data_IF_909551242893
#
_entry.id   IF_909551242893
#
_cell.length_a   1.000
_cell.length_b   1.000
_cell.length_c   1.000
_cell.angle_alpha   90.00
_cell.angle_beta   90.00
_cell.angle_gamma   90.00
#
_symmetry.space_group_name_H-M   'P 1'
#
loop_
_entity.id
_entity.type
_entity.pdbx_description
1 polymer ?
2 non-polymer ?
3 non-polymer ?
4 non-polymer ?
5 non-polymer ?
6 water ?
#
# COMPACT_ATOMS: atom_id res chain seq x y z
N UNK A 1 18.80 -13.47 13.12
CA UNK A 1 18.73 -12.72 11.83
C UNK A 1 19.93 -11.80 11.73
N UNK A 2 20.34 -11.52 10.51
CA UNK A 2 21.46 -10.61 10.26
C UNK A 2 20.98 -9.17 10.45
N UNK A 3 21.88 -8.20 10.49
CA UNK A 3 21.41 -6.82 10.54
C UNK A 3 20.56 -6.59 9.28
N UNK A 4 19.64 -5.64 9.39
CA UNK A 4 18.71 -5.36 8.28
C UNK A 4 19.35 -5.11 6.94
N UNK A 5 20.39 -4.28 6.80
CA UNK A 5 20.97 -4.11 5.45
C UNK A 5 21.73 -5.31 4.92
N UNK A 6 22.39 -6.08 5.75
CA UNK A 6 23.01 -7.33 5.44
C UNK A 6 21.94 -8.31 4.90
N UNK A 7 20.77 -8.39 5.57
CA UNK A 7 19.67 -9.24 5.11
C UNK A 7 19.16 -8.77 3.77
N UNK A 8 19.00 -7.45 3.64
CA UNK A 8 18.59 -6.86 2.37
C UNK A 8 19.59 -7.23 1.23
N UNK A 9 20.92 -7.18 1.50
CA UNK A 9 21.87 -7.57 0.44
C UNK A 9 21.73 -9.00 -0.03
N UNK A 10 21.65 -9.82 1.03
CA UNK A 10 21.52 -11.27 0.81
C UNK A 10 20.29 -11.52 -0.03
N UNK A 11 19.19 -10.84 0.31
CA UNK A 11 17.99 -11.03 -0.48
C UNK A 11 18.16 -10.63 -1.94
N UNK A 12 18.78 -9.48 -2.24
CA UNK A 12 18.99 -9.02 -3.61
C UNK A 12 19.88 -10.01 -4.34
N UNK A 13 20.91 -10.48 -3.68
CA UNK A 13 21.83 -11.44 -4.32
C UNK A 13 21.06 -12.77 -4.56
N UNK A 14 20.32 -13.27 -3.59
CA UNK A 14 19.63 -14.56 -3.85
C UNK A 14 18.53 -14.55 -4.89
N UNK A 15 17.76 -13.45 -4.95
CA UNK A 15 16.69 -13.21 -5.88
C UNK A 15 17.18 -12.66 -7.23
N UNK A 16 18.39 -12.14 -7.32
CA UNK A 16 18.85 -11.42 -8.49
C UNK A 16 17.88 -10.27 -8.70
N UNK A 17 17.41 -9.56 -7.68
CA UNK A 17 16.42 -8.53 -7.93
C UNK A 17 16.70 -7.30 -7.06
N UNK A 18 15.98 -6.22 -7.37
CA UNK A 18 16.18 -5.01 -6.54
C UNK A 18 15.20 -4.97 -5.36
N UNK A 19 15.66 -4.58 -4.19
CA UNK A 19 14.82 -4.41 -3.02
C UNK A 19 14.86 -2.87 -2.75
N UNK A 20 13.73 -2.36 -2.31
CA UNK A 20 13.72 -0.97 -1.85
C UNK A 20 13.07 -1.02 -0.44
N UNK A 21 13.59 -0.22 0.52
CA UNK A 21 13.12 -0.16 1.84
C UNK A 21 13.33 1.17 2.57
N UNK A 22 12.29 1.51 3.38
CA UNK A 22 12.40 2.64 4.36
C UNK A 22 11.69 2.19 5.63
N UNK A 23 12.13 2.56 6.83
CA UNK A 23 11.53 2.37 8.13
C UNK A 23 11.44 3.81 8.67
N UNK A 24 10.25 4.36 8.85
CA UNK A 24 10.16 5.76 9.28
C UNK A 24 9.28 5.95 10.51
N UNK A 25 9.59 6.86 11.43
CA UNK A 25 8.69 7.13 12.54
C UNK A 25 7.39 7.71 12.01
N UNK A 26 6.22 7.14 12.34
CA UNK A 26 4.95 7.77 11.90
C UNK A 26 4.75 9.21 12.40
N UNK A 27 5.09 9.42 13.66
CA UNK A 27 4.86 10.71 14.32
C UNK A 27 5.70 11.84 13.76
N UNK A 28 7.00 11.63 13.54
CA UNK A 28 7.79 12.77 13.10
C UNK A 28 8.26 12.69 11.69
N UNK A 29 8.32 11.48 11.16
CA UNK A 29 8.92 11.24 9.85
C UNK A 29 10.43 11.04 10.04
N UNK A 30 10.92 10.80 11.22
CA UNK A 30 12.36 10.50 11.44
C UNK A 30 12.75 9.23 10.65
N UNK A 31 13.73 9.22 9.78
CA UNK A 31 14.10 8.00 9.06
C UNK A 31 15.09 7.18 9.85
N UNK A 32 14.77 5.93 10.15
CA UNK A 32 15.66 5.10 10.93
C UNK A 32 16.62 4.32 10.02
N UNK A 33 16.17 3.93 8.86
CA UNK A 33 17.08 3.08 8.06
C UNK A 33 16.45 3.05 6.64
N UNK A 34 17.26 2.91 5.59
CA UNK A 34 16.63 2.99 4.25
C UNK A 34 17.52 2.27 3.21
N UNK A 35 17.07 1.87 2.05
CA UNK A 35 17.96 1.16 1.10
C UNK A 35 17.29 1.34 -0.26
N UNK A 36 17.88 2.00 -1.21
CA UNK A 36 17.26 2.35 -2.49
C UNK A 36 15.92 3.07 -2.33
N UNK A 37 15.86 3.90 -1.27
CA UNK A 37 14.65 4.61 -0.90
C UNK A 37 14.27 5.69 -1.88
N UNK A 38 15.25 6.11 -2.69
CA UNK A 38 14.89 7.09 -3.73
C UNK A 38 14.79 6.43 -5.07
N UNK A 39 14.77 5.13 -5.19
CA UNK A 39 14.58 4.45 -6.49
C UNK A 39 13.14 4.07 -6.70
N UNK A 40 12.67 4.12 -7.95
CA UNK A 40 11.30 3.83 -8.29
C UNK A 40 11.00 2.33 -8.43
N UNK A 41 9.84 1.93 -7.93
CA UNK A 41 9.30 0.60 -7.90
C UNK A 41 7.80 0.67 -8.13
N UNK A 42 7.29 -0.29 -8.86
CA UNK A 42 5.85 -0.34 -9.14
C UNK A 42 5.14 -0.52 -7.79
N UNK A 43 4.10 0.28 -7.62
CA UNK A 43 3.27 0.31 -6.41
C UNK A 43 2.39 -0.92 -6.33
N UNK A 44 1.87 -1.44 -7.45
CA UNK A 44 0.90 -2.57 -7.40
C UNK A 44 -0.30 -2.18 -6.55
N UNK A 45 -0.94 -3.12 -5.82
CA UNK A 45 -2.07 -2.88 -5.00
C UNK A 45 -1.84 -1.98 -3.76
N UNK A 46 -0.58 -1.70 -3.46
CA UNK A 46 -0.29 -0.75 -2.40
C UNK A 46 -0.87 0.62 -2.74
N UNK A 47 -1.16 0.98 -3.98
CA UNK A 47 -1.73 2.28 -4.34
C UNK A 47 -3.14 2.41 -3.79
N UNK A 48 -3.82 1.30 -3.53
CA UNK A 48 -5.19 1.33 -3.03
C UNK A 48 -5.33 2.13 -1.71
N UNK A 49 -4.30 2.13 -0.88
CA UNK A 49 -4.27 2.89 0.34
C UNK A 49 -4.26 4.39 0.02
N UNK A 50 -3.48 4.82 -0.95
CA UNK A 50 -3.39 6.21 -1.33
C UNK A 50 -4.67 6.64 -2.02
N UNK A 51 -5.18 5.76 -2.85
CA UNK A 51 -6.47 6.04 -3.50
C UNK A 51 -7.59 6.33 -2.49
N UNK A 52 -7.71 5.49 -1.42
CA UNK A 52 -8.76 5.71 -0.43
C UNK A 52 -8.42 6.97 0.40
N UNK A 53 -7.13 7.34 0.42
CA UNK A 53 -6.71 8.62 1.03
C UNK A 53 -7.36 9.81 0.32
N UNK A 54 -7.41 9.75 -1.02
CA UNK A 54 -8.02 10.77 -1.84
C UNK A 54 -9.53 10.78 -1.73
N UNK A 55 -10.11 9.59 -1.58
CA UNK A 55 -11.58 9.53 -1.42
C UNK A 55 -11.93 10.19 -0.09
N UNK A 56 -11.18 9.89 0.97
CA UNK A 56 -11.40 10.51 2.30
C UNK A 56 -11.27 12.03 2.28
N UNK A 57 -10.30 12.53 1.50
CA UNK A 57 -10.14 13.95 1.29
C UNK A 57 -11.38 14.53 0.64
N UNK A 58 -12.00 13.81 -0.31
CA UNK A 58 -13.21 14.31 -0.90
C UNK A 58 -14.36 14.32 0.13
N UNK A 59 -14.44 13.33 1.00
CA UNK A 59 -15.55 13.23 1.99
C UNK A 59 -15.38 14.44 2.92
N UNK A 60 -14.13 14.68 3.35
CA UNK A 60 -13.81 15.79 4.22
C UNK A 60 -14.10 17.15 3.58
N UNK A 61 -13.95 17.36 2.28
CA UNK A 61 -14.29 18.61 1.61
C UNK A 61 -15.79 18.75 1.33
N UNK A 62 -16.65 17.83 1.70
CA UNK A 62 -18.07 17.80 1.39
C UNK A 62 -18.36 17.34 -0.05
N UNK A 63 -17.37 16.74 -0.73
CA UNK A 63 -17.64 16.31 -2.10
C UNK A 63 -18.08 14.84 -2.22
N UNK A 64 -18.02 14.06 -1.14
CA UNK A 64 -18.28 12.61 -1.27
C UNK A 64 -18.80 12.11 0.06
N UNK A 65 -19.44 10.99 0.20
CA UNK A 65 -19.92 10.41 1.45
C UNK A 65 -19.52 8.92 1.47
N UNK A 66 -19.15 8.37 2.62
CA UNK A 66 -18.76 6.95 2.68
C UNK A 66 -20.02 6.11 2.51
N UNK A 67 -21.18 6.68 2.82
CA UNK A 67 -22.48 6.07 2.69
C UNK A 67 -23.02 6.16 1.28
N UNK A 68 -22.51 6.97 0.39
CA UNK A 68 -23.13 7.08 -0.96
C UNK A 68 -23.05 5.72 -1.64
N UNK A 69 -24.17 5.15 -2.04
CA UNK A 69 -24.21 3.84 -2.66
C UNK A 69 -23.82 3.93 -4.15
N UNK A 70 -22.93 3.03 -4.59
CA UNK A 70 -22.67 3.08 -6.06
C UNK A 70 -23.23 1.82 -6.71
N UNK A 71 -23.91 1.97 -7.85
CA UNK A 71 -24.46 0.82 -8.58
C UNK A 71 -23.65 0.65 -9.86
N UNK A 72 -23.23 -0.57 -10.14
CA UNK A 72 -22.36 -0.81 -11.29
C UNK A 72 -22.84 -2.06 -12.00
N UNK A 73 -22.39 -2.32 -13.21
CA UNK A 73 -22.78 -3.45 -14.00
C UNK A 73 -21.66 -4.49 -14.13
N UNK A 74 -22.03 -5.67 -14.63
CA UNK A 74 -21.08 -6.76 -14.84
C UNK A 74 -20.01 -6.35 -15.80
N UNK A 75 -20.33 -5.52 -16.80
CA UNK A 75 -19.35 -5.06 -17.78
C UNK A 75 -18.28 -4.15 -17.18
N UNK A 76 -18.50 -3.57 -16.00
CA UNK A 76 -17.46 -2.73 -15.39
C UNK A 76 -16.46 -3.52 -14.58
N UNK A 77 -16.76 -4.78 -14.27
CA UNK A 77 -15.80 -5.57 -13.48
C UNK A 77 -14.55 -5.95 -14.26
N UNK A 78 -13.46 -6.04 -13.51
CA UNK A 78 -12.15 -6.47 -13.88
C UNK A 78 -11.72 -7.67 -13.03
N UNK A 79 -10.54 -8.15 -13.43
CA UNK A 79 -10.01 -9.30 -12.75
C UNK A 79 -9.91 -9.20 -11.22
N UNK A 80 -10.16 -10.29 -10.51
CA UNK A 80 -10.05 -10.38 -9.07
C UNK A 80 -10.96 -9.35 -8.38
N UNK A 81 -12.25 -9.65 -8.25
CA UNK A 81 -13.25 -8.79 -7.60
C UNK A 81 -14.12 -9.61 -6.70
N UNK A 82 -13.48 -10.19 -5.70
CA UNK A 82 -14.15 -11.13 -4.82
C UNK A 82 -15.33 -10.52 -4.11
N UNK A 83 -15.32 -9.21 -3.83
CA UNK A 83 -16.47 -8.60 -3.15
C UNK A 83 -17.43 -7.94 -4.10
N UNK A 84 -16.87 -7.03 -4.92
CA UNK A 84 -17.66 -6.34 -5.91
C UNK A 84 -18.44 -7.27 -6.85
N UNK A 85 -17.95 -8.46 -7.21
CA UNK A 85 -18.75 -9.36 -8.06
C UNK A 85 -20.03 -9.81 -7.34
N UNK A 86 -20.07 -9.83 -6.03
CA UNK A 86 -21.23 -10.21 -5.25
C UNK A 86 -22.27 -9.16 -5.06
N UNK A 87 -22.10 -7.95 -5.52
CA UNK A 87 -23.10 -6.91 -5.32
C UNK A 87 -23.59 -6.29 -6.60
N UNK A 88 -23.76 -7.07 -7.66
CA UNK A 88 -24.21 -6.47 -8.94
C UNK A 88 -25.63 -5.93 -8.87
N UNK A 89 -26.46 -6.54 -8.04
CA UNK A 89 -27.86 -6.15 -7.93
C UNK A 89 -28.05 -4.97 -6.97
N UNK A 90 -27.31 -4.98 -5.86
CA UNK A 90 -27.44 -3.99 -4.82
C UNK A 90 -26.34 -2.95 -4.71
N UNK A 91 -25.26 -3.04 -5.43
CA UNK A 91 -24.28 -1.96 -5.42
C UNK A 91 -23.59 -1.93 -4.07
N UNK A 92 -22.66 -1.00 -3.92
CA UNK A 92 -21.86 -0.97 -2.72
C UNK A 92 -21.62 0.50 -2.34
N UNK A 93 -21.57 0.78 -1.07
CA UNK A 93 -21.30 2.16 -0.69
C UNK A 93 -19.82 2.50 -0.99
N UNK A 94 -19.53 3.79 -1.07
CA UNK A 94 -18.18 4.30 -1.31
C UNK A 94 -17.28 3.76 -0.21
N UNK A 95 -17.77 3.68 1.03
CA UNK A 95 -17.01 3.15 2.15
C UNK A 95 -16.69 1.66 2.09
N UNK A 96 -17.65 0.91 1.57
CA UNK A 96 -17.50 -0.52 1.42
C UNK A 96 -16.48 -0.70 0.29
N UNK A 97 -16.57 0.15 -0.73
CA UNK A 97 -15.65 -0.03 -1.85
C UNK A 97 -14.21 0.11 -1.36
N UNK A 98 -13.91 1.15 -0.57
CA UNK A 98 -12.56 1.28 0.01
C UNK A 98 -12.24 0.09 0.87
N UNK A 99 -13.17 -0.48 1.64
CA UNK A 99 -12.77 -1.63 2.46
C UNK A 99 -12.50 -2.82 1.56
N UNK A 100 -13.29 -2.99 0.48
CA UNK A 100 -13.02 -4.17 -0.37
C UNK A 100 -11.63 -3.98 -0.99
N UNK A 101 -11.45 -2.77 -1.60
CA UNK A 101 -10.16 -2.51 -2.24
C UNK A 101 -8.95 -2.63 -1.33
N UNK A 102 -8.96 -2.04 -0.11
CA UNK A 102 -7.78 -2.22 0.77
C UNK A 102 -7.78 -3.56 1.53
N UNK A 103 -8.89 -4.01 2.11
CA UNK A 103 -8.82 -5.23 2.93
C UNK A 103 -8.89 -6.53 2.14
N UNK A 104 -9.43 -6.46 0.94
CA UNK A 104 -9.50 -7.69 0.14
C UNK A 104 -8.77 -7.54 -1.17
N UNK A 105 -8.27 -6.34 -1.48
CA UNK A 105 -7.56 -6.04 -2.73
C UNK A 105 -8.48 -6.18 -3.93
N UNK A 106 -9.78 -5.93 -3.76
CA UNK A 106 -10.74 -6.05 -4.83
C UNK A 106 -10.40 -5.05 -5.93
N UNK A 107 -10.17 -5.42 -7.18
CA UNK A 107 -9.79 -4.51 -8.26
C UNK A 107 -10.89 -3.69 -8.90
N UNK A 108 -12.11 -4.18 -8.98
CA UNK A 108 -13.20 -3.39 -9.55
C UNK A 108 -13.56 -2.25 -8.59
N UNK A 109 -13.52 -2.61 -7.31
CA UNK A 109 -13.80 -1.61 -6.28
C UNK A 109 -12.77 -0.48 -6.47
N UNK A 110 -11.50 -0.83 -6.61
CA UNK A 110 -10.46 0.20 -6.86
C UNK A 110 -10.79 1.03 -8.11
N UNK A 111 -11.12 0.38 -9.22
CA UNK A 111 -11.49 1.12 -10.44
C UNK A 111 -12.66 2.03 -10.20
N UNK A 112 -13.74 1.49 -9.60
CA UNK A 112 -14.95 2.34 -9.42
C UNK A 112 -14.56 3.61 -8.64
N UNK A 113 -13.76 3.41 -7.62
CA UNK A 113 -13.29 4.52 -6.76
C UNK A 113 -12.38 5.52 -7.50
N UNK A 114 -11.47 4.98 -8.31
CA UNK A 114 -10.55 5.75 -9.13
C UNK A 114 -11.32 6.67 -10.03
N UNK A 115 -12.44 6.21 -10.58
CA UNK A 115 -13.25 7.10 -11.41
C UNK A 115 -13.77 8.27 -10.57
N UNK A 116 -14.12 8.03 -9.30
CA UNK A 116 -14.63 9.15 -8.48
C UNK A 116 -13.62 10.26 -8.19
N UNK A 117 -12.31 10.07 -8.29
CA UNK A 117 -11.38 11.15 -7.94
C UNK A 117 -10.77 11.71 -9.22
N UNK A 118 -11.35 11.34 -10.38
CA UNK A 118 -10.85 11.73 -11.68
C UNK A 118 -9.89 10.72 -12.29
N UNK A 119 -9.96 9.40 -12.06
CA UNK A 119 -8.99 8.57 -12.77
C UNK A 119 -7.56 8.82 -12.36
N UNK A 120 -6.60 8.06 -12.93
CA UNK A 120 -5.20 8.14 -12.60
C UNK A 120 -4.64 9.57 -12.60
N UNK A 121 -5.00 10.42 -13.50
CA UNK A 121 -4.73 11.84 -13.60
C UNK A 121 -5.05 12.51 -12.32
N UNK A 122 -6.29 12.40 -11.85
CA UNK A 122 -6.82 13.01 -10.63
C UNK A 122 -6.14 12.50 -9.36
N UNK A 123 -5.79 11.21 -9.31
CA UNK A 123 -5.05 10.71 -8.17
C UNK A 123 -3.62 11.27 -8.26
N UNK A 124 -3.01 11.46 -9.41
CA UNK A 124 -1.68 12.07 -9.48
C UNK A 124 -1.74 13.54 -9.09
N UNK A 125 -2.79 14.27 -9.48
CA UNK A 125 -2.97 15.65 -9.04
C UNK A 125 -3.08 15.77 -7.52
N UNK A 126 -3.82 14.91 -6.84
CA UNK A 126 -4.01 14.85 -5.40
C UNK A 126 -2.65 14.67 -4.74
N UNK A 127 -1.84 13.74 -5.23
CA UNK A 127 -0.50 13.59 -4.67
C UNK A 127 0.35 14.85 -4.76
N UNK A 128 0.35 15.51 -5.90
CA UNK A 128 1.09 16.75 -6.12
C UNK A 128 0.61 17.81 -5.13
N UNK A 129 -0.71 17.88 -4.91
CA UNK A 129 -1.30 18.80 -3.96
C UNK A 129 -0.95 18.48 -2.51
N UNK A 130 -0.57 17.23 -2.24
CA UNK A 130 -0.16 16.77 -0.90
C UNK A 130 1.35 16.87 -0.80
N UNK A 131 1.97 17.32 -1.91
CA UNK A 131 3.41 17.55 -1.93
C UNK A 131 4.21 16.32 -2.28
N UNK A 132 3.54 15.33 -2.90
CA UNK A 132 4.35 14.16 -3.31
C UNK A 132 4.55 14.40 -4.83
N UNK A 133 5.79 14.67 -5.17
CA UNK A 133 6.14 15.01 -6.54
C UNK A 133 6.76 13.87 -7.29
N UNK A 134 6.73 12.66 -6.71
CA UNK A 134 7.32 11.47 -7.29
C UNK A 134 6.34 10.41 -7.69
N UNK A 135 5.45 10.00 -6.79
CA UNK A 135 4.50 8.94 -7.05
C UNK A 135 3.63 9.29 -8.27
N UNK A 136 3.36 8.27 -9.12
CA UNK A 136 2.46 8.61 -10.23
C UNK A 136 1.62 7.39 -10.63
N UNK A 137 0.30 7.54 -10.74
CA UNK A 137 -0.59 6.48 -11.16
C UNK A 137 -0.94 6.89 -12.60
N UNK A 138 -0.89 5.98 -13.53
CA UNK A 138 -1.23 6.38 -14.90
C UNK A 138 -2.20 5.37 -15.54
N UNK A 139 -2.33 4.19 -14.92
CA UNK A 139 -3.24 3.17 -15.49
C UNK A 139 -4.21 2.64 -14.42
N UNK A 140 -5.21 1.91 -14.88
CA UNK A 140 -6.27 1.31 -14.10
C UNK A 140 -5.93 -0.14 -13.85
N UNK A 141 -6.67 -0.79 -12.95
CA UNK A 141 -6.54 -2.22 -12.71
C UNK A 141 -7.11 -2.95 -13.95
N UNK A 142 -6.38 -3.95 -14.38
CA UNK A 142 -5.20 -4.53 -13.80
C UNK A 142 -3.88 -4.16 -14.47
N UNK A 143 -4.00 -3.25 -15.46
CA UNK A 143 -2.81 -2.84 -16.20
C UNK A 143 -1.79 -2.15 -15.33
N UNK A 144 -2.16 -1.51 -14.21
CA UNK A 144 -1.14 -0.85 -13.41
C UNK A 144 -0.18 -1.81 -12.76
N UNK A 145 -0.39 -3.12 -12.71
CA UNK A 145 0.60 -4.06 -12.14
C UNK A 145 1.61 -4.64 -13.12
N UNK A 146 1.58 -4.16 -14.35
CA UNK A 146 2.42 -4.62 -15.44
C UNK A 146 3.93 -4.61 -15.23
N UNK A 147 4.46 -3.69 -14.46
CA UNK A 147 5.85 -3.57 -14.10
C UNK A 147 6.91 -3.75 -15.17
N UNK A 148 6.90 -3.11 -16.31
CA UNK A 148 8.02 -3.23 -17.25
C UNK A 148 9.26 -2.51 -16.75
N UNK A 149 10.43 -3.06 -17.07
CA UNK A 149 11.70 -2.51 -16.70
C UNK A 149 11.93 -1.12 -17.28
N UNK A 150 12.22 -0.18 -16.41
CA UNK A 150 12.47 1.21 -16.75
C UNK A 150 11.24 2.05 -17.05
N UNK A 151 10.08 1.45 -16.89
CA UNK A 151 8.83 2.19 -17.06
C UNK A 151 8.45 2.86 -15.74
N UNK A 152 8.33 4.20 -15.77
CA UNK A 152 8.03 4.89 -14.52
C UNK A 152 6.54 4.96 -14.20
N UNK A 153 5.67 4.44 -15.08
CA UNK A 153 4.24 4.56 -14.79
C UNK A 153 3.83 3.75 -13.56
N UNK A 154 2.92 4.22 -12.72
CA UNK A 154 2.36 3.46 -11.58
C UNK A 154 3.39 3.00 -10.57
N UNK A 155 4.38 3.88 -10.35
CA UNK A 155 5.50 3.55 -9.45
C UNK A 155 5.59 4.59 -8.37
N UNK A 156 6.33 4.30 -7.33
CA UNK A 156 6.66 5.17 -6.22
C UNK A 156 8.10 4.75 -5.86
N UNK A 157 8.59 5.58 -4.89
CA UNK A 157 9.88 5.35 -4.27
C UNK A 157 9.55 4.97 -2.85
N UNK A 158 10.29 4.15 -2.12
CA UNK A 158 10.04 3.83 -0.76
C UNK A 158 9.80 5.04 0.17
N UNK A 159 10.64 6.04 -0.03
CA UNK A 159 10.61 7.27 0.80
C UNK A 159 9.45 8.19 0.45
N UNK A 160 9.05 8.24 -0.82
CA UNK A 160 7.88 8.98 -1.22
C UNK A 160 6.62 8.26 -0.76
N UNK A 161 6.49 6.94 -0.84
CA UNK A 161 5.30 6.26 -0.36
C UNK A 161 5.24 6.45 1.18
N UNK A 162 6.34 6.27 1.90
CA UNK A 162 6.30 6.48 3.35
C UNK A 162 5.85 7.89 3.73
N UNK A 163 6.41 8.97 3.18
CA UNK A 163 6.05 10.35 3.42
C UNK A 163 4.58 10.57 3.05
N UNK A 164 4.08 9.98 1.95
CA UNK A 164 2.66 10.21 1.65
C UNK A 164 1.75 9.53 2.67
N UNK A 165 2.03 8.29 3.02
CA UNK A 165 1.15 7.59 3.97
C UNK A 165 1.17 8.31 5.34
N UNK A 166 2.41 8.76 5.70
CA UNK A 166 2.47 9.58 6.91
C UNK A 166 1.57 10.82 6.82
N UNK A 167 1.55 11.54 5.73
CA UNK A 167 0.75 12.75 5.57
C UNK A 167 -0.74 12.39 5.62
N UNK A 168 -1.15 11.33 4.94
CA UNK A 168 -2.55 10.94 5.05
C UNK A 168 -2.95 10.53 6.47
N UNK A 169 -2.04 9.88 7.18
CA UNK A 169 -2.41 9.35 8.49
C UNK A 169 -2.26 10.33 9.65
N UNK A 170 -1.42 11.34 9.53
CA UNK A 170 -1.10 12.24 10.62
C UNK A 170 -1.07 13.73 10.41
N UNK A 171 -1.12 14.32 9.24
CA UNK A 171 -0.98 15.79 9.16
C UNK A 171 -2.33 16.40 9.40
N UNK A 172 -2.59 17.65 9.02
CA UNK A 172 -3.99 18.10 9.20
C UNK A 172 -4.64 18.00 7.82
N UNK A 173 -4.16 17.08 6.98
CA UNK A 173 -4.78 16.96 5.67
C UNK A 173 -6.08 16.21 5.76
N UNK A 174 -6.23 15.14 6.49
CA UNK A 174 -7.49 14.44 6.58
C UNK A 174 -8.12 14.80 7.92
N UNK A 175 -9.43 14.82 7.99
CA UNK A 175 -10.04 15.06 9.31
C UNK A 175 -9.56 13.89 10.19
N UNK A 176 -9.80 13.99 11.48
CA UNK A 176 -9.39 12.96 12.40
C UNK A 176 -10.15 11.67 12.18
N UNK A 177 -11.43 11.74 11.82
CA UNK A 177 -12.22 10.54 11.63
C UNK A 177 -11.73 9.82 10.36
N UNK A 178 -11.42 10.51 9.31
CA UNK A 178 -10.84 10.04 8.09
C UNK A 178 -9.46 9.38 8.26
N UNK A 179 -8.57 10.01 9.06
CA UNK A 179 -7.28 9.42 9.40
C UNK A 179 -7.52 8.08 10.07
N UNK A 180 -8.53 8.11 10.99
CA UNK A 180 -8.77 6.85 11.73
C UNK A 180 -9.38 5.77 10.84
N UNK A 181 -10.27 6.18 9.96
CA UNK A 181 -10.84 5.25 8.97
C UNK A 181 -9.72 4.69 8.08
N UNK A 182 -8.84 5.52 7.54
CA UNK A 182 -7.77 4.98 6.64
C UNK A 182 -6.93 3.93 7.34
N UNK A 183 -6.55 4.28 8.57
CA UNK A 183 -5.81 3.36 9.46
C UNK A 183 -6.59 2.08 9.71
N UNK A 184 -7.84 2.16 10.16
CA UNK A 184 -8.64 0.96 10.43
C UNK A 184 -8.71 0.03 9.21
N UNK A 185 -8.81 0.54 8.00
CA UNK A 185 -8.84 -0.28 6.80
C UNK A 185 -7.59 -1.16 6.73
N UNK A 186 -6.43 -0.54 6.89
CA UNK A 186 -5.16 -1.28 6.77
C UNK A 186 -5.01 -2.28 7.90
N UNK A 187 -5.64 -2.04 9.05
CA UNK A 187 -5.55 -2.94 10.22
C UNK A 187 -6.37 -4.20 9.91
N UNK A 188 -7.45 -3.96 9.20
CA UNK A 188 -8.38 -4.99 8.81
C UNK A 188 -8.00 -5.73 7.54
N UNK A 189 -6.80 -5.57 6.95
CA UNK A 189 -6.37 -6.29 5.79
C UNK A 189 -6.75 -7.77 5.91
N UNK A 190 -7.36 -8.40 4.92
CA UNK A 190 -7.67 -9.82 5.12
C UNK A 190 -6.70 -10.70 4.31
N UNK A 191 -5.86 -10.11 3.45
CA UNK A 191 -4.99 -10.90 2.56
C UNK A 191 -3.72 -11.37 3.23
N UNK A 192 -3.01 -10.45 3.90
CA UNK A 192 -1.79 -10.75 4.61
C UNK A 192 -1.76 -10.38 6.11
N UNK A 193 -2.65 -9.51 6.54
CA UNK A 193 -2.62 -9.18 7.99
C UNK A 193 -2.58 -10.36 8.97
N UNK A 194 -3.55 -11.22 8.84
CA UNK A 194 -3.71 -12.37 9.76
C UNK A 194 -2.51 -13.25 9.83
N UNK A 195 -2.07 -13.63 8.63
CA UNK A 195 -0.84 -14.40 8.47
C UNK A 195 0.32 -13.71 9.17
N UNK A 196 0.54 -12.43 8.85
CA UNK A 196 1.70 -11.74 9.43
C UNK A 196 1.61 -11.63 10.94
N UNK A 197 0.40 -11.38 11.44
CA UNK A 197 0.16 -11.15 12.88
C UNK A 197 0.50 -12.43 13.60
N UNK A 198 0.19 -13.55 12.89
CA UNK A 198 0.36 -14.83 13.56
C UNK A 198 1.80 -15.20 13.68
N UNK A 199 2.68 -14.62 12.84
CA UNK A 199 4.06 -15.02 13.04
C UNK A 199 4.81 -13.89 13.74
N UNK A 200 4.20 -12.74 13.96
CA UNK A 200 4.96 -11.72 14.71
C UNK A 200 5.13 -12.03 16.18
N UNK A 201 6.18 -11.52 16.79
CA UNK A 201 6.36 -11.69 18.24
C UNK A 201 5.25 -10.96 18.99
N UNK A 202 4.96 -11.43 20.21
CA UNK A 202 3.89 -10.83 21.01
C UNK A 202 4.26 -9.37 21.22
N UNK A 203 3.26 -8.50 21.24
CA UNK A 203 3.55 -7.09 21.52
C UNK A 203 3.52 -6.21 20.28
N UNK A 204 3.66 -6.81 19.10
CA UNK A 204 3.77 -6.05 17.88
C UNK A 204 2.48 -5.71 17.18
N UNK A 205 2.27 -4.41 16.96
CA UNK A 205 1.11 -3.89 16.24
C UNK A 205 1.40 -4.19 14.73
N UNK A 206 0.44 -4.55 13.94
CA UNK A 206 0.63 -4.61 12.49
C UNK A 206 -0.61 -4.11 11.81
N UNK A 207 -0.50 -3.26 10.84
CA UNK A 207 -1.47 -2.77 9.89
C UNK A 207 -0.80 -2.90 8.48
N UNK A 208 -1.46 -3.27 7.39
CA UNK A 208 -0.66 -3.32 6.16
C UNK A 208 -1.54 -3.29 4.92
N UNK A 209 -0.81 -3.22 3.80
CA UNK A 209 -1.38 -3.36 2.47
C UNK A 209 -0.27 -3.98 1.61
N UNK A 210 -0.51 -5.13 0.95
CA UNK A 210 0.53 -5.81 0.18
C UNK A 210 0.17 -5.76 -1.30
N UNK A 211 1.16 -6.00 -2.19
CA UNK A 211 0.75 -5.93 -3.62
C UNK A 211 1.70 -6.93 -4.32
N UNK A 212 1.41 -7.25 -5.57
CA UNK A 212 2.23 -8.14 -6.34
C UNK A 212 1.97 -7.67 -7.79
N UNK A 213 2.96 -7.95 -8.60
CA UNK A 213 2.83 -7.59 -10.02
C UNK A 213 3.76 -8.56 -10.84
N UNK A 214 3.99 -8.13 -12.07
CA UNK A 214 4.79 -8.86 -13.04
C UNK A 214 6.27 -8.68 -12.77
N UNK A 215 7.03 -9.56 -13.38
CA UNK A 215 8.47 -9.67 -13.31
C UNK A 215 8.97 -9.70 -11.89
N UNK A 216 8.29 -10.47 -11.03
CA UNK A 216 8.57 -10.58 -9.64
C UNK A 216 8.19 -9.37 -8.76
N UNK A 217 7.50 -8.36 -9.26
CA UNK A 217 7.14 -7.25 -8.39
C UNK A 217 6.36 -7.77 -7.17
N UNK A 218 6.78 -7.30 -6.00
CA UNK A 218 6.22 -7.70 -4.74
C UNK A 218 6.43 -6.57 -3.72
N UNK A 219 5.41 -6.35 -2.87
CA UNK A 219 5.64 -5.25 -1.90
C UNK A 219 4.59 -5.21 -0.78
N UNK A 220 4.95 -4.33 0.17
CA UNK A 220 4.08 -4.14 1.34
C UNK A 220 4.33 -2.76 1.92
N UNK A 221 3.20 -2.15 2.30
CA UNK A 221 3.36 -0.89 3.10
C UNK A 221 2.65 -1.26 4.41
N UNK A 222 3.25 -0.88 5.54
CA UNK A 222 2.73 -1.24 6.82
C UNK A 222 3.05 -0.28 7.95
N UNK A 223 2.21 -0.42 8.96
CA UNK A 223 2.39 0.26 10.22
C UNK A 223 2.77 -0.88 11.18
N UNK A 224 3.87 -0.65 11.89
CA UNK A 224 4.41 -1.64 12.82
C UNK A 224 5.08 -1.02 14.02
N UNK A 225 5.10 -1.70 15.17
CA UNK A 225 5.89 -1.21 16.32
C UNK A 225 5.66 -2.08 17.54
N UNK A 226 6.63 -2.08 18.44
CA UNK A 226 6.46 -2.92 19.64
C UNK A 226 5.43 -2.25 20.55
N UNK A 227 5.11 -2.89 21.67
CA UNK A 227 4.19 -2.35 22.65
C UNK A 227 2.85 -2.01 22.07
N UNK A 228 2.33 -2.72 21.07
CA UNK A 228 1.01 -2.53 20.54
C UNK A 228 0.68 -1.15 20.03
N UNK A 229 1.64 -0.49 19.42
CA UNK A 229 1.49 0.85 18.87
C UNK A 229 1.92 0.97 17.43
N UNK A 230 1.25 1.75 16.59
CA UNK A 230 1.63 1.97 15.19
C UNK A 230 2.83 2.93 15.21
N UNK A 231 4.02 2.46 15.58
CA UNK A 231 5.14 3.39 15.75
C UNK A 231 5.76 3.87 14.45
N UNK A 232 6.00 2.99 13.49
CA UNK A 232 6.76 3.35 12.31
C UNK A 232 6.11 2.76 11.08
N UNK A 233 6.36 3.43 9.99
CA UNK A 233 5.97 3.03 8.67
C UNK A 233 7.16 2.23 8.13
N UNK A 234 6.89 1.06 7.54
CA UNK A 234 7.89 0.23 6.90
C UNK A 234 7.35 0.00 5.50
N UNK A 235 8.19 0.36 4.53
CA UNK A 235 7.80 0.16 3.14
C UNK A 235 8.92 -0.73 2.55
N UNK A 236 8.54 -1.85 1.91
CA UNK A 236 9.50 -2.75 1.29
C UNK A 236 8.99 -3.08 -0.13
N UNK A 237 9.76 -2.77 -1.15
CA UNK A 237 9.32 -3.20 -2.47
C UNK A 237 10.42 -4.12 -3.05
N UNK A 238 10.00 -4.93 -3.99
CA UNK A 238 10.89 -5.83 -4.72
C UNK A 238 10.46 -5.79 -6.21
N UNK A 239 11.46 -5.81 -7.10
CA UNK A 239 11.13 -5.80 -8.51
C UNK A 239 12.22 -6.52 -9.33
N UNK A 240 11.91 -6.81 -10.57
CA UNK A 240 12.85 -7.50 -11.48
C UNK A 240 13.65 -8.66 -10.94
N UNK A 241 12.89 -9.66 -10.55
CA UNK A 241 13.45 -10.96 -10.13
C UNK A 241 12.55 -12.02 -10.78
N UNK A 242 13.17 -13.08 -11.25
CA UNK A 242 12.42 -14.22 -11.81
C UNK A 242 11.86 -15.17 -10.80
N UNK A 243 12.13 -14.95 -9.51
CA UNK A 243 11.75 -15.90 -8.47
C UNK A 243 10.31 -16.27 -8.30
N UNK A 244 10.10 -17.44 -7.67
CA UNK A 244 8.67 -17.80 -7.37
C UNK A 244 8.06 -16.83 -6.34
N UNK A 245 6.72 -16.75 -6.34
CA UNK A 245 6.01 -15.94 -5.35
C UNK A 245 6.46 -16.42 -3.95
N UNK A 246 6.59 -17.72 -3.67
CA UNK A 246 6.91 -18.22 -2.38
C UNK A 246 8.24 -17.61 -1.97
N UNK A 247 9.26 -17.63 -2.84
CA UNK A 247 10.56 -17.09 -2.47
C UNK A 247 10.51 -15.58 -2.16
N UNK A 248 9.79 -14.88 -3.01
CA UNK A 248 9.60 -13.44 -2.85
C UNK A 248 8.94 -13.17 -1.49
N UNK A 249 7.97 -14.01 -1.10
CA UNK A 249 7.30 -13.85 0.17
C UNK A 249 8.26 -14.10 1.36
N UNK A 250 9.05 -15.12 1.23
CA UNK A 250 10.02 -15.44 2.26
C UNK A 250 11.10 -14.36 2.41
N UNK A 251 11.64 -13.84 1.31
CA UNK A 251 12.65 -12.82 1.37
C UNK A 251 12.10 -11.56 2.06
N UNK A 252 10.89 -11.10 1.75
CA UNK A 252 10.38 -9.92 2.39
C UNK A 252 10.13 -10.17 3.88
N UNK A 253 9.71 -11.42 4.21
CA UNK A 253 9.55 -11.82 5.58
C UNK A 253 10.88 -11.80 6.32
N UNK A 254 11.95 -12.30 5.66
CA UNK A 254 13.26 -12.28 6.29
C UNK A 254 13.79 -10.86 6.53
N UNK A 255 13.51 -9.95 5.61
CA UNK A 255 13.90 -8.54 5.88
C UNK A 255 13.08 -7.97 7.06
N UNK A 256 11.78 -8.24 7.06
CA UNK A 256 10.86 -7.80 8.10
C UNK A 256 11.42 -8.35 9.45
N UNK A 257 11.76 -9.63 9.44
CA UNK A 257 12.35 -10.23 10.62
C UNK A 257 13.56 -9.51 11.12
N UNK A 258 14.48 -9.15 10.25
CA UNK A 258 15.73 -8.47 10.58
C UNK A 258 15.50 -7.06 11.18
N UNK A 259 14.55 -6.39 10.59
CA UNK A 259 14.07 -5.07 10.93
C UNK A 259 13.52 -5.13 12.36
N UNK A 260 12.68 -6.13 12.62
CA UNK A 260 12.08 -6.35 13.93
C UNK A 260 13.08 -6.77 15.00
N UNK A 261 13.96 -7.69 14.66
CA UNK A 261 14.94 -8.12 15.61
C UNK A 261 15.92 -7.01 15.98
N UNK A 262 16.28 -6.13 15.05
CA UNK A 262 17.29 -5.11 15.32
C UNK A 262 16.63 -3.72 15.35
N UNK A 263 15.42 -3.65 15.83
CA UNK A 263 14.72 -2.37 15.96
C UNK A 263 15.45 -1.41 16.93
N UNK A 264 15.62 -0.16 16.50
CA UNK A 264 16.32 0.78 17.34
C UNK A 264 15.29 1.77 17.93
N UNK A 265 15.73 2.38 19.03
CA UNK A 265 15.03 3.49 19.61
C UNK A 265 15.20 4.72 18.59
X LIG B 1 11.72 -14.10 17.18
X LIG B 1 11.07 -14.62 18.31
X LIG B 1 10.41 -13.69 19.16
X LIG B 1 11.22 -12.60 19.51
X LIG B 1 11.96 -12.00 18.46
X LIG B 1 12.94 -10.91 18.76
X LIG B 1 12.09 -15.18 19.15
X LIG B 1 9.98 -14.39 20.32
X LIG B 1 12.54 -12.98 17.54
X LIG B 1 12.77 -9.83 17.86
X LIG B 1 10.74 -13.72 16.20
X LIG B 1 10.43 -11.60 20.13
X LIG B 1 9.39 -12.69 12.96
X LIG B 1 9.77 -14.02 12.99
X LIG B 1 10.45 -14.53 14.08
X LIG B 1 11.25 -13.64 14.85
X LIG B 1 11.29 -12.28 14.50
X LIG B 1 12.51 -11.43 14.37
X LIG B 1 9.10 -12.18 11.67
X LIG B 1 8.74 -14.85 12.48
X LIG B 1 9.66 -15.27 15.00
X LIG B 1 10.22 -11.80 13.68
X LIG B 1 13.65 -12.19 14.01
X LIG B 1 8.50 -13.14 10.82
X LIG B 1 7.49 -12.44 9.91
X LIG B 1 8.05 -11.15 9.32
X LIG B 1 6.95 -10.50 8.48
X LIG B 1 7.18 -9.00 8.31
X LIG B 1 6.81 -8.58 6.87
X LIG B 1 6.19 -7.17 6.99
X LIG B 1 7.39 -6.33 6.49
X LIG B 1 7.71 -5.25 7.54
X LIG B 1 6.34 -4.64 7.89
X LIG B 1 5.61 -5.59 8.82
X LIG B 1 6.01 -7.04 8.53
X LIG C 1 -5.03 -9.74 -8.45
X LIG C 1 -5.88 -8.60 -8.79
X LIG C 1 -4.30 -9.74 -7.17
X LIG C 1 -3.82 -9.82 -9.71
X LIG C 1 -2.44 -9.17 -9.36
X LIG C 1 -2.60 -8.62 -8.01
X LIG C 1 -2.48 -7.34 -8.06
X LIG C 1 -3.59 -11.32 -9.98
X LIG C 1 -4.62 -9.08 -10.80
X LIG C 1 -3.84 -8.61 -11.94
X LIG C 1 -3.55 -9.49 -12.86
X LIG C 1 -2.53 -9.04 -13.56
X LIG C 1 -2.17 -7.85 -13.08
X LIG C 1 -3.01 -7.58 -12.05
X LIG C 1 -1.12 -9.94 -9.22
X LIG C 1 -0.92 -10.79 -8.33
X LIG C 1 -0.15 -9.74 -10.00
X LIG C 1 -3.37 -6.54 -7.11
X LIG C 1 -2.42 -5.89 -6.12
X LIG C 1 -1.24 -5.98 -6.07
X LIG D 1 -3.00 -7.49 -3.07
X LIG D 1 -4.10 -7.10 -3.64
X LIG D 1 -1.81 -8.35 -3.31
X LIG D 1 -1.46 -8.74 -4.47
X LIG D 1 -0.95 -8.82 -2.50
X LIG E 1 -10.31 -16.85 -6.60
X LIG E 1 -11.77 -15.78 -7.00
X LIG E 1 -12.95 -16.47 -6.27
X LIG E 1 -10.90 -17.13 -4.88
X LIG E 1 -10.93 -18.62 -4.48
X LIG E 1 -12.39 -18.56 -4.94
X LIG E 1 -14.14 -15.55 -5.99
X LIG E 1 -12.33 -17.14 -5.12
X LIG E 1 -11.45 -14.39 -6.46
X LIG E 1 -12.08 -15.81 -8.52
X LIG E 1 -9.39 -14.41 -10.38
X LIG E 1 -9.85 -15.45 -9.68
X LIG E 1 -11.04 -15.05 -9.23
X LIG E 1 -11.34 -13.81 -9.65
X LIG E 1 -10.31 -13.42 -10.36
X LIG E 1 -9.03 -16.22 -6.51
X LIG E 1 -10.52 -18.09 -7.26
X LIG E 1 -13.41 -19.14 -4.92
X LIG E 1 -14.78 -15.04 -6.87
X LIG E 1 -14.45 -15.30 -4.76
X LIG F 1 4.37 -13.29 4.32
X LIG F 1 4.14 -11.77 4.16
X LIG F 1 3.06 -11.77 3.08
X LIG F 1 3.49 -11.12 1.75
X LIG F 1 4.22 -9.80 1.94
X LIG F 1 5.25 -9.86 3.06
X LIG F 1 5.50 -11.19 3.73
#
# INVERSE_FOLDING_TARGET
SPQPLEQIKLSESQLSGRVGMIEMDLASGRTLTAWRADERFPMMSTFKVVLCGAVLARVDAGDEQLERKIHYRQQDLVDYSPVSEKHLADGMTVGELCAAAITMSDNSAANLLLATVGGPAGLTAFLRQIGDNVTRLDRWETELNEALPGDARDTTTPASMAATLRKLLTSQRLSARSQRQLLQWMVDDRVAGPLIRSVLPAGWFIADKTGAGERGARGIVALLGPNNKAERIVVIYLRDTPASMAERNQQIAGIGAALIEHWQR
MA4 C1 C2 C3 C4 C5 C6 O2 O3 O5 O6 O1 O4 C10 C20 C30 C40 C50 C60 O10 O20 O30 O50 O60 C11 C21 C31 C41 C51 C61 C12 C22 C32 C42 C52 C62
TBE S1 O12 O13 C2 C3 N4 C5 C20 C14 N15 N16 N17 C18 C19 C9 O10 O11 C6 C7 O8
AKR CA CB C O OXT
TAZ S1 C2 C3 C5 C6 C7 C9 N4 C20 C14 C19 C18 N15 N16 N17 O12 O13 O8 O10 O11
MA4 C61 C12 C22 C32 C42 C52 C62
#
